data_IF_921876779318
#
_entry.id   IF_921876779318
#
_cell.length_a   1.000
_cell.length_b   1.000
_cell.length_c   1.000
_cell.angle_alpha   90.00
_cell.angle_beta   90.00
_cell.angle_gamma   90.00
#
_symmetry.space_group_name_H-M   'P 1'
#
loop_
_entity.id
_entity.type
_entity.pdbx_description
1 polymer ?
#
# COMPACT_ATOMS: atom_id res chain seq x y z
N UNK A 1 23.59 2.83 56.69
CA UNK A 1 22.86 4.14 56.08
C UNK A 1 24.00 5.37 55.66
N UNK A 2 23.77 5.51 54.44
CA UNK A 2 23.30 6.11 53.87
C UNK A 2 23.70 5.79 52.22
N UNK A 3 22.87 5.37 51.24
CA UNK A 3 22.55 5.18 49.75
C UNK A 3 22.42 6.31 49.62
N UNK A 4 22.89 6.83 48.42
CA UNK A 4 23.02 7.90 47.53
C UNK A 4 23.98 8.26 46.42
N UNK A 5 24.27 8.44 45.34
CA UNK A 5 23.02 8.20 44.26
C UNK A 5 23.51 7.94 42.97
N UNK A 6 22.63 6.98 42.11
CA UNK A 6 23.54 6.75 40.39
C UNK A 6 22.48 7.81 40.26
N UNK A 7 22.96 8.73 39.50
CA UNK A 7 22.70 9.53 38.73
C UNK A 7 22.35 8.67 36.92
N UNK A 8 21.09 7.81 37.23
CA UNK A 8 20.72 7.00 36.08
C UNK A 8 20.08 8.22 35.54
N UNK A 9 20.20 9.06 34.16
CA UNK A 9 20.01 9.74 33.33
C UNK A 9 19.73 8.44 32.52
N UNK A 10 17.52 8.87 32.63
CA UNK A 10 17.09 8.24 32.06
C UNK A 10 16.72 9.14 30.78
N UNK A 11 17.51 9.66 30.06
CA UNK A 11 17.66 10.07 28.74
C UNK A 11 16.17 9.58 28.59
N UNK A 12 15.05 10.87 27.69
CA UNK A 12 13.98 10.82 27.07
C UNK A 12 14.57 10.63 25.45
N UNK A 13 14.73 9.07 25.12
CA UNK A 13 14.58 9.41 24.14
C UNK A 13 12.72 9.66 23.12
N UNK A 14 13.22 10.29 22.55
CA UNK A 14 12.02 10.92 21.96
C UNK A 14 11.74 9.59 21.21
N UNK A 15 10.16 9.27 21.79
CA UNK A 15 9.25 8.48 21.15
C UNK A 15 9.27 8.52 19.17
N UNK A 16 10.26 8.03 18.63
CA UNK A 16 9.80 7.66 17.46
C UNK A 16 8.61 7.23 17.33
N UNK A 17 7.42 8.24 16.88
CA UNK A 17 6.43 8.18 16.26
C UNK A 17 6.26 7.41 15.58
N UNK A 18 5.88 5.77 15.70
CA UNK A 18 5.85 5.02 15.10
C UNK A 18 4.91 4.29 13.71
N UNK A 19 5.17 4.76 12.43
CA UNK A 19 4.25 5.09 12.09
C UNK A 19 4.31 3.61 11.49
N UNK A 20 2.63 3.14 11.77
CA UNK A 20 2.10 1.90 11.13
C UNK A 20 2.58 1.16 10.18
N UNK A 21 4.07 0.49 9.99
CA UNK A 21 4.76 -0.19 8.58
C UNK A 21 3.68 -0.40 7.21
N UNK A 22 2.53 -0.69 8.47
CA UNK A 22 1.08 -1.09 7.38
C UNK A 22 0.39 -0.19 6.76
N UNK A 23 0.11 1.10 7.48
CA UNK A 23 -0.25 2.26 7.00
C UNK A 23 0.09 2.57 5.60
N UNK A 24 -1.10 3.15 4.72
CA UNK A 24 -0.50 3.45 3.42
C UNK A 24 -0.41 4.90 3.78
N UNK A 25 0.59 5.25 2.11
CA UNK A 25 1.51 6.93 2.64
C UNK A 25 0.02 7.56 2.27
N UNK A 26 0.62 8.84 3.35
CA UNK A 26 -0.67 10.19 3.07
C UNK A 26 -1.17 10.25 1.65
N UNK A 27 -1.85 11.25 1.51
CA UNK A 27 -2.36 11.78 0.37
C UNK A 27 -3.81 11.65 0.21
N UNK A 28 -4.70 12.18 -1.26
CA UNK A 28 -5.39 11.50 -1.69
C UNK A 28 -5.84 10.27 -2.04
N UNK A 29 -6.79 9.98 -1.74
CA UNK A 29 -7.02 7.83 -1.93
C UNK A 29 -6.67 6.97 -0.82
N UNK A 30 -5.99 7.40 -0.06
CA UNK A 30 -6.07 6.20 0.78
C UNK A 30 -6.60 5.59 2.08
N UNK A 31 -7.59 6.26 2.43
CA UNK A 31 -8.93 5.94 2.84
C UNK A 31 -9.69 4.75 1.83
N UNK A 32 -9.86 5.26 0.56
CA UNK A 32 -10.59 4.40 -0.65
C UNK A 32 -9.71 3.61 -0.32
N UNK A 33 -8.79 3.37 -0.48
CA UNK A 33 -8.13 2.14 -0.95
C UNK A 33 -7.96 0.96 0.50
N UNK A 34 -7.74 1.75 1.24
CA UNK A 34 -8.39 0.79 2.90
C UNK A 34 -9.50 -0.46 2.45
N UNK A 35 -10.81 0.82 2.10
CA UNK A 35 -12.23 0.62 2.30
C UNK A 35 -12.39 -0.15 1.39
N UNK A 36 -11.97 -0.53 0.22
CA UNK A 36 -11.79 -1.52 -0.74
C UNK A 36 -10.80 -2.76 -1.41
N UNK A 37 -9.44 -2.55 -0.70
CA UNK A 37 -8.43 -3.59 -0.46
C UNK A 37 -8.64 -4.12 0.64
N UNK A 38 -8.46 -3.53 1.49
CA UNK A 38 -7.87 -4.35 2.99
C UNK A 38 -9.41 -5.34 4.03
N UNK A 39 -10.45 -5.50 2.99
CA UNK A 39 -11.56 -6.75 3.26
C UNK A 39 -10.69 -7.72 2.97
N UNK A 40 -9.97 -8.39 2.05
CA UNK A 40 -9.12 -9.51 1.39
C UNK A 40 -8.04 -9.41 1.41
N UNK A 41 -6.90 -8.79 1.53
CA UNK A 41 -5.58 -8.45 0.54
C UNK A 41 -5.00 -7.35 2.28
N UNK A 42 -3.89 -8.30 2.62
CA UNK A 42 -2.65 -6.80 3.54
C UNK A 42 -2.43 -5.90 2.44
N UNK A 43 -2.99 -4.65 3.73
CA UNK A 43 -1.84 -3.90 3.17
C UNK A 43 -0.93 -3.67 2.47
N UNK A 44 0.26 -4.30 3.46
CA UNK A 44 1.49 -5.07 3.16
C UNK A 44 1.33 -5.27 1.69
N UNK A 45 0.60 -6.70 1.18
CA UNK A 45 0.55 -6.96 -0.20
C UNK A 45 0.55 -6.02 -1.20
N UNK A 46 -0.77 -5.41 -1.20
CA UNK A 46 -1.10 -4.09 -1.76
C UNK A 46 0.11 -3.20 -2.40
N UNK A 47 0.74 -2.33 -1.58
CA UNK A 47 1.77 -2.00 -1.12
C UNK A 47 3.11 -2.44 -2.07
N UNK A 48 3.55 -3.72 -2.48
CA UNK A 48 4.71 -4.34 -3.02
C UNK A 48 4.50 -4.71 -4.66
N UNK A 49 2.97 -5.01 -4.56
CA UNK A 49 2.69 -5.37 -6.34
C UNK A 49 3.54 -4.30 -7.15
N UNK A 50 3.06 -3.08 -7.14
CA UNK A 50 4.27 -1.94 -8.12
C UNK A 50 3.82 -2.39 -9.67
N UNK A 51 2.75 -1.95 -9.94
CA UNK A 51 2.27 -2.19 -11.19
C UNK A 51 1.91 -1.12 -11.80
N UNK A 52 1.69 -1.17 -13.03
CA UNK A 52 1.21 -0.15 -13.92
C UNK A 52 -0.41 0.61 -13.82
N UNK A 53 -0.91 1.50 -14.62
CA UNK A 53 -2.09 1.76 -13.63
C UNK A 53 -3.18 1.03 -14.36
N UNK A 54 -2.88 0.54 -16.22
CA UNK A 54 -3.58 -0.27 -16.81
C UNK A 54 -3.67 -1.98 -15.94
N UNK A 55 -2.21 -2.37 -15.57
CA UNK A 55 -2.66 -3.61 -14.77
C UNK A 55 -3.33 -3.57 -13.23
N UNK A 56 -2.89 -2.14 -12.70
CA UNK A 56 -4.17 -2.13 -11.56
C UNK A 56 -5.40 -2.57 -11.84
N UNK A 57 -5.89 -1.37 -13.25
CA UNK A 57 -7.08 -1.75 -13.77
C UNK A 57 -7.61 -3.18 -13.74
N UNK A 58 -6.75 -3.63 -14.12
CA UNK A 58 -7.16 -5.76 -14.63
C UNK A 58 -6.97 -6.42 -13.63
N UNK A 59 -6.27 -6.33 -12.49
CA UNK A 59 -6.22 -7.21 -11.61
C UNK A 59 -7.88 -6.73 -10.46
N UNK A 60 -8.00 -5.17 -10.58
CA UNK A 60 -9.12 -5.16 -9.64
C UNK A 60 -10.87 -5.42 -10.55
N UNK A 61 -10.65 -5.24 -11.84
CA UNK A 61 -11.48 -6.00 -12.64
C UNK A 61 -11.64 -7.70 -12.11
N UNK A 62 -10.44 -8.04 -12.83
CA UNK A 62 -10.69 -9.68 -12.15
C UNK A 62 -10.58 -10.18 -10.88
N UNK A 63 -10.67 -9.20 -9.81
CA UNK A 63 -11.18 -9.43 -8.62
C UNK A 63 -12.40 -9.52 -8.39
N UNK A 64 -13.39 -8.30 -9.29
CA UNK A 64 -14.27 -8.36 -9.16
C UNK A 64 -15.40 -9.63 -9.75
N UNK A 65 -14.72 -10.01 -11.07
CA UNK A 65 -15.68 -11.31 -11.94
C UNK A 65 -15.13 -12.35 -11.14
N UNK A 66 -14.22 -12.63 -10.83
CA UNK A 66 -13.89 -13.90 -10.37
C UNK A 66 -13.51 -14.87 -8.43
N UNK A 67 -13.72 -13.08 -7.79
CA UNK A 67 -13.19 -13.52 -6.77
C UNK A 67 -14.04 -12.57 -6.07
N UNK A 68 -14.70 -12.51 -4.49
CA UNK A 68 -15.71 -12.28 -4.11
C UNK A 68 -15.67 -10.80 -3.67
N UNK A 69 -14.83 -9.53 -4.40
CA UNK A 69 -14.93 -8.39 -4.31
C UNK A 69 -16.04 -7.61 -4.91
N UNK A 70 -16.73 -7.21 -3.68
CA UNK A 70 -17.55 -5.69 -4.12
C UNK A 70 -16.90 -5.09 -5.53
N UNK A 71 -17.63 -4.89 -6.43
CA UNK A 71 -17.53 -3.58 -7.87
C UNK A 71 -17.93 -2.33 -7.18
N UNK A 72 -16.78 -1.55 -7.34
CA UNK A 72 -16.53 0.03 -6.78
C UNK A 72 -17.46 0.67 -8.21
N UNK A 73 -18.14 1.98 -7.72
CA UNK A 73 -18.71 2.57 -8.83
C UNK A 73 -17.55 3.27 -9.66
N UNK A 74 -17.67 3.77 -10.64
CA UNK A 74 -16.84 4.65 -11.45
C UNK A 74 -15.98 5.76 -10.90
N UNK A 75 -16.49 6.52 -10.21
CA UNK A 75 -15.70 7.22 -9.10
C UNK A 75 -14.66 7.04 -8.14
N UNK A 76 -15.09 5.75 -7.73
CA UNK A 76 -14.46 5.37 -6.51
C UNK A 76 -13.33 4.35 -7.35
N UNK A 77 -13.35 3.88 -8.65
CA UNK A 77 -12.66 3.33 -9.55
C UNK A 77 -11.51 4.15 -9.96
N UNK A 78 -11.85 5.13 -10.46
CA UNK A 78 -11.20 6.00 -10.75
C UNK A 78 -10.27 6.41 -9.46
N UNK A 79 -10.65 7.04 -8.59
CA UNK A 79 -9.61 7.59 -7.04
C UNK A 79 -8.75 5.71 -6.98
N UNK A 80 -9.26 5.13 -6.35
CA UNK A 80 -8.25 3.74 -6.52
C UNK A 80 -6.73 3.55 -7.37
N UNK A 81 -7.85 3.99 -8.95
CA UNK A 81 -6.57 3.84 -9.55
C UNK A 81 -5.74 4.72 -10.00
N UNK A 82 -5.89 6.50 -9.64
CA UNK A 82 -5.06 7.42 -9.08
C UNK A 82 -4.50 6.95 -7.91
N UNK A 83 -4.64 6.79 -6.95
CA UNK A 83 -3.95 6.47 -5.88
C UNK A 83 -2.98 5.14 -6.06
N UNK A 84 -3.19 3.72 -6.57
CA UNK A 84 -2.44 2.97 -6.49
C UNK A 84 -1.67 2.85 -7.84
N UNK A 85 -1.61 3.48 -8.68
CA UNK A 85 -0.51 3.75 -9.63
C UNK A 85 0.19 4.73 -9.26
N UNK A 86 -0.03 6.49 -8.52
CA UNK A 86 1.06 7.21 -8.22
C UNK A 86 1.40 6.47 -7.01
N UNK A 87 1.02 5.92 -6.12
CA UNK A 87 2.03 5.36 -4.75
C UNK A 87 2.58 3.83 -4.78
N UNK A 88 2.49 2.96 -5.79
CA UNK A 88 2.08 1.44 -6.10
C UNK A 88 2.61 1.32 -7.81
N UNK A 89 2.93 2.30 -8.74
CA UNK A 89 3.36 2.34 -9.86
C UNK A 89 4.53 1.24 -10.00
N UNK A 90 4.50 0.65 -11.56
CA UNK A 90 5.79 0.07 -11.73
C UNK A 90 7.02 1.39 -12.07
N UNK A 91 7.95 1.08 -11.53
CA UNK A 91 9.26 2.10 -12.03
C UNK A 91 9.43 1.91 -13.68
N UNK A 92 9.26 3.30 -14.31
CA UNK A 92 9.54 3.08 -15.67
C UNK A 92 11.08 2.91 -16.05
N UNK A 93 11.26 1.64 -16.73
CA UNK A 93 12.53 0.96 -17.16
C UNK A 93 12.95 -0.10 -17.11
N UNK A 94 12.31 -1.18 -16.46
CA UNK A 94 13.04 -2.52 -16.02
C UNK A 94 12.36 -3.15 -17.53
N UNK A 95 12.99 -3.83 -18.16
CA UNK A 95 12.80 -4.21 -19.51
C UNK A 95 11.89 -5.59 -19.63
N UNK A 96 10.93 -6.19 -18.90
CA UNK A 96 9.68 -6.53 -18.75
C UNK A 96 8.73 -6.09 -19.28
N UNK A 97 8.03 -6.89 -19.89
CA UNK A 97 6.43 -6.34 -20.52
C UNK A 97 5.37 -6.82 -19.19
N UNK A 98 4.13 -6.01 -19.12
CA UNK A 98 3.16 -6.34 -18.33
C UNK A 98 2.27 -6.92 -19.38
N UNK A 99 2.23 -8.17 -18.49
CA UNK A 99 1.56 -9.53 -18.89
C UNK A 99 -0.11 -9.34 -18.33
N UNK A 100 -0.89 -9.77 -18.93
CA UNK A 100 -2.43 -10.45 -17.94
C UNK A 100 -2.25 -11.41 -16.70
N UNK A 101 -0.89 -11.29 -16.20
CA UNK A 101 -0.32 -12.41 -15.10
C UNK A 101 0.68 -12.02 -14.41
N UNK A 102 1.41 -11.11 -14.66
CA UNK A 102 2.03 -10.44 -14.06
C UNK A 102 3.33 -9.95 -15.21
N UNK A 103 4.83 -9.47 -14.57
CA UNK A 103 5.87 -8.77 -15.30
C UNK A 103 6.59 -10.05 -16.20
N UNK A 104 6.42 -10.28 -17.14
CA UNK A 104 7.91 -11.20 -17.80
C UNK A 104 9.31 -10.37 -17.96
N UNK A 105 9.72 -10.46 -16.88
CA UNK A 105 11.44 -10.54 -17.27
C UNK A 105 12.18 -11.14 -18.22
N UNK A 106 12.79 -11.18 -19.56
CA UNK A 106 13.86 -11.65 -20.03
C UNK A 106 14.79 -11.59 -19.33
#
# INVERSE_FOLDING_TARGET
MIVLALAVNMGWTPAVQAQDERALPAGPGPDETVAWCSGCQSRALVMRQGMSRERWNDIITWMVENETMRKPCDEQRKVLLVYLSARFGAAKGAGCTDTPWGRRCL
#
